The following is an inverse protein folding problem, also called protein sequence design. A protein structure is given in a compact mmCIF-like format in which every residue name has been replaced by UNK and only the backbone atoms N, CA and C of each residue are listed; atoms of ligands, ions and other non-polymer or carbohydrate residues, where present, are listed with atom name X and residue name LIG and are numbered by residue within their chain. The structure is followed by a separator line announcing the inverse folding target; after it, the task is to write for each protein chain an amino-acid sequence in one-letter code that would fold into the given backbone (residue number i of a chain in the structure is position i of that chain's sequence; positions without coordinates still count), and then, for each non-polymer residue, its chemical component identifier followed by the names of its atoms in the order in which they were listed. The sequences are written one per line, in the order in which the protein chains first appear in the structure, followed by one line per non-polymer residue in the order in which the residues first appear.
data_IF_805985229518
#
_entry.id   IF_805985229518
#
_cell.length_a   1.000
_cell.length_b   1.000
_cell.length_c   1.000
_cell.angle_alpha   90.00
_cell.angle_beta   90.00
_cell.angle_gamma   90.00
#
_symmetry.space_group_name_H-M   'P 1'
#
loop_
_entity.id
_entity.type
_entity.pdbx_description
1 polymer ?
#
# COMPACT_ATOMS: atom_id res chain seq x y z
N UNK A 1 -21.86 18.81 -36.07
CA UNK A 1 -20.92 18.06 -34.57
C UNK A 1 -20.50 16.75 -34.51
N UNK A 2 -19.27 16.65 -34.79
CA UNK A 2 -19.14 15.58 -34.38
C UNK A 2 -18.97 14.73 -33.06
N UNK A 3 -19.84 13.90 -32.08
CA UNK A 3 -19.28 13.66 -30.76
C UNK A 3 -18.34 12.69 -30.97
N UNK A 4 -17.06 12.98 -29.97
CA UNK A 4 -15.85 12.16 -29.96
C UNK A 4 -16.23 11.27 -28.75
N UNK A 5 -16.03 9.86 -28.40
CA UNK A 5 -15.64 9.29 -27.47
C UNK A 5 -15.12 10.12 -26.19
N UNK A 6 -15.36 10.38 -25.06
CA UNK A 6 -14.72 11.29 -23.77
C UNK A 6 -14.77 10.22 -22.80
N UNK A 7 -13.30 9.58 -22.56
CA UNK A 7 -12.96 8.88 -21.38
C UNK A 7 -12.68 10.00 -20.24
N UNK A 8 -12.72 9.75 -18.93
CA UNK A 8 -12.23 10.04 -17.88
C UNK A 8 -10.27 10.30 -17.80
N UNK A 9 -10.08 11.48 -17.65
CA UNK A 9 -8.54 11.13 -17.15
C UNK A 9 -8.39 9.78 -16.41
N UNK A 10 -6.49 9.54 -15.85
CA UNK A 10 -6.29 8.40 -15.08
C UNK A 10 -6.82 9.41 -13.81
N UNK A 11 -6.97 7.87 -12.66
CA UNK A 11 -7.35 8.59 -11.65
C UNK A 11 -8.87 9.15 -11.78
N UNK A 12 -9.44 8.64 -12.15
CA UNK A 12 -10.88 9.52 -12.61
C UNK A 12 -11.47 8.40 -13.03
N UNK A 13 -13.46 8.43 -12.24
CA UNK A 13 -14.26 7.89 -12.97
C UNK A 13 -15.30 8.30 -13.94
N UNK A 14 -15.66 7.85 -14.37
CA UNK A 14 -17.33 8.82 -14.46
C UNK A 14 -17.93 8.27 -13.56
N UNK A 15 -18.78 9.42 -12.67
CA UNK A 15 -19.72 9.22 -11.77
C UNK A 15 -20.99 10.59 -12.16
N UNK A 16 -22.20 10.52 -10.69
CA UNK A 16 -22.54 11.48 -11.15
C UNK A 16 -22.37 12.32 -9.50
N UNK A 17 -21.93 13.74 -10.16
CA UNK A 17 -21.73 15.04 -9.39
C UNK A 17 -23.14 16.17 -10.29
N UNK A 18 -23.71 16.49 -8.72
CA UNK A 18 -25.07 17.74 -9.20
C UNK A 18 -26.16 17.61 -10.04
N UNK A 19 -26.32 16.36 -10.31
CA UNK A 19 -27.65 15.23 -11.13
C UNK A 19 -26.79 15.55 -12.54
N UNK A 20 -25.31 15.76 -13.03
CA UNK A 20 -25.00 15.15 -14.41
C UNK A 20 -23.57 14.75 -14.06
N UNK A 21 -23.78 13.60 -15.06
CA UNK A 21 -22.25 12.80 -15.24
C UNK A 21 -20.64 13.42 -15.64
N UNK A 22 -20.14 14.31 -13.97
CA UNK A 22 -18.66 14.21 -14.48
C UNK A 22 -17.37 13.00 -14.22
N UNK A 23 -16.21 13.19 -14.37
CA UNK A 23 -15.10 13.02 -13.84
C UNK A 23 -15.19 13.16 -12.40
N UNK A 24 -14.95 12.01 -11.60
CA UNK A 24 -14.87 11.85 -10.01
C UNK A 24 -13.72 11.35 -9.94
N UNK A 25 -12.86 12.24 -8.80
CA UNK A 25 -11.09 11.42 -8.64
C UNK A 25 -11.27 9.77 -8.25
N UNK A 26 -10.71 8.89 -8.27
CA UNK A 26 -10.84 7.55 -7.86
C UNK A 26 -9.19 7.59 -7.10
N UNK A 27 -9.23 6.86 -5.72
CA UNK A 27 -8.03 6.89 -4.83
C UNK A 27 -7.37 5.65 -5.56
N UNK A 28 -5.90 5.66 -6.16
CA UNK A 28 -5.24 4.32 -6.12
C UNK A 28 -5.64 3.15 -4.66
N UNK A 29 -5.99 1.99 -5.10
CA UNK A 29 -5.95 1.00 -4.23
C UNK A 29 -5.57 -0.64 -4.64
N UNK A 30 -4.56 -0.83 -3.40
CA UNK A 30 -3.43 -1.95 -3.33
C UNK A 30 -3.95 -2.72 -2.40
N UNK A 31 -4.14 -4.10 -2.70
CA UNK A 31 -4.48 -4.93 -1.94
C UNK A 31 -3.62 -6.45 -1.57
N UNK A 32 -3.19 -6.73 -0.38
CA UNK A 32 -2.04 -8.23 -0.08
C UNK A 32 -3.54 -8.52 0.82
N UNK A 33 -3.86 -9.76 0.47
CA UNK A 33 -5.08 -10.87 0.64
C UNK A 33 -3.78 -11.30 2.13
N UNK A 34 -5.18 -11.59 2.53
CA UNK A 34 -4.16 -12.89 4.58
C UNK A 34 -3.49 -13.79 4.07
N UNK A 35 -3.28 -14.50 2.33
CA UNK A 35 -2.83 -15.52 1.89
C UNK A 35 -1.51 -14.73 0.77
N UNK A 36 -1.14 -13.80 1.34
CA UNK A 36 -0.09 -12.89 0.73
C UNK A 36 -0.62 -12.97 -0.79
N UNK A 37 -1.60 -13.34 -1.47
CA UNK A 37 -1.83 -12.58 -2.99
C UNK A 37 -2.20 -10.78 -2.99
N UNK A 38 -1.29 -10.28 -3.94
CA UNK A 38 -1.74 -8.59 -4.27
C UNK A 38 -2.55 -8.41 -5.47
N UNK A 39 -2.97 -7.34 -5.40
CA UNK A 39 -3.36 -6.46 -6.77
C UNK A 39 -2.90 -5.08 -6.78
N UNK A 40 -2.38 -4.99 -7.74
CA UNK A 40 -1.70 -3.17 -7.45
C UNK A 40 -2.32 -2.36 -7.55
N UNK A 41 -1.81 -1.51 -7.90
CA UNK A 41 -2.95 -0.03 -7.92
C UNK A 41 -3.69 0.29 -9.05
N UNK A 42 -2.95 -0.82 -10.31
CA UNK A 42 -3.43 -0.50 -11.46
C UNK A 42 -4.11 -1.69 -12.30
N UNK A 43 -3.87 -2.58 -11.55
CA UNK A 43 -4.87 -3.84 -11.45
C UNK A 43 -3.59 -5.34 -12.11
N UNK A 44 -2.90 -5.29 -12.01
CA UNK A 44 -1.57 -6.37 -11.78
C UNK A 44 -1.82 -7.34 -10.78
N UNK A 45 -1.79 -8.36 -10.77
CA UNK A 45 -1.68 -9.52 -9.49
C UNK A 45 -0.85 -10.61 -9.36
N UNK A 46 -0.56 -10.47 -8.71
CA UNK A 46 1.02 -11.64 -7.97
C UNK A 46 0.69 -12.19 -6.80
N UNK A 47 1.54 -13.11 -6.09
CA UNK A 47 1.80 -13.58 -4.55
C UNK A 47 2.97 -13.46 -4.26
N UNK A 48 2.97 -13.62 -2.99
CA UNK A 48 4.34 -13.43 -2.29
C UNK A 48 5.21 -14.71 -2.28
N UNK A 49 4.17 -15.50 -1.57
CA UNK A 49 4.06 -17.36 -1.72
C UNK A 49 5.17 -17.79 -0.42
N UNK A 50 6.03 -17.04 0.09
CA UNK A 50 6.78 -17.39 0.70
C UNK A 50 7.00 -16.06 1.89
N UNK A 51 7.38 -16.63 3.47
CA UNK A 51 7.74 -16.22 4.86
C UNK A 51 9.16 -15.40 4.53
N UNK A 52 8.66 -13.75 5.24
CA UNK A 52 9.88 -12.32 4.69
C UNK A 52 8.88 -11.38 5.09
N UNK A 53 10.24 -9.83 4.67
CA UNK A 53 9.38 -9.10 4.91
C UNK A 53 9.74 -8.56 3.42
N UNK A 54 8.45 -7.43 2.81
CA UNK A 54 8.24 -7.23 1.87
C UNK A 54 8.12 -5.86 1.71
N UNK A 55 8.72 -5.15 0.68
CA UNK A 55 8.29 -3.78 0.48
C UNK A 55 7.19 -3.85 -0.37
N UNK A 56 6.16 -3.09 -0.26
CA UNK A 56 4.64 -3.54 -0.38
C UNK A 56 4.54 -1.98 -1.26
N UNK A 57 4.89 -0.84 -0.42
CA UNK A 57 4.92 0.29 -1.45
C UNK A 57 5.75 1.66 -0.57
N UNK A 58 6.23 2.24 -1.36
CA UNK A 58 6.94 3.29 -1.18
C UNK A 58 7.51 4.56 -2.21
N UNK A 59 7.69 5.55 -1.68
CA UNK A 59 7.92 6.68 -2.47
C UNK A 59 9.26 6.51 -3.15
N UNK A 60 9.37 5.98 -4.66
CA UNK A 60 11.04 6.19 -4.84
C UNK A 60 11.84 7.03 -4.79
N UNK A 61 11.74 8.08 -4.77
CA UNK A 61 12.62 9.51 -4.32
C UNK A 61 13.13 9.23 -3.18
N UNK A 62 13.90 8.91 -2.23
CA UNK A 62 13.80 8.65 -1.15
C UNK A 62 14.39 10.57 -0.48
N UNK A 63 14.98 11.41 -1.19
CA UNK A 63 15.06 12.66 -1.13
C UNK A 63 13.93 13.34 -0.40
N UNK A 64 12.84 13.30 -0.35
CA UNK A 64 11.04 13.80 -0.28
C UNK A 64 11.38 13.99 0.89
N UNK A 65 10.84 15.19 1.44
CA UNK A 65 10.49 15.46 2.78
C UNK A 65 9.55 14.55 3.43
N UNK A 66 8.41 14.44 2.41
CA UNK A 66 7.14 13.34 2.61
C UNK A 66 7.22 11.58 2.19
N UNK A 67 8.44 11.69 2.21
CA UNK A 67 8.58 9.83 1.92
C UNK A 67 8.35 9.20 3.22
N UNK A 68 8.08 7.82 2.23
CA UNK A 68 7.78 6.73 2.96
C UNK A 68 8.04 5.57 3.10
N UNK A 69 7.98 4.80 3.28
CA UNK A 69 8.24 2.82 3.07
C UNK A 69 7.23 2.16 4.03
N UNK A 70 6.47 1.32 2.92
CA UNK A 70 5.69 0.21 3.91
C UNK A 70 6.08 -1.07 3.49
N UNK A 71 6.42 -1.67 4.81
CA UNK A 71 6.56 -3.20 4.77
C UNK A 71 5.43 -3.83 5.15
N UNK A 72 5.67 -5.29 4.44
CA UNK A 72 4.45 -6.23 5.33
C UNK A 72 5.22 -7.34 6.05
N UNK A 73 5.14 -7.76 6.83
CA UNK A 73 5.54 -9.39 7.54
C UNK A 73 4.88 -10.08 7.29
N UNK A 74 5.43 -11.09 6.36
CA UNK A 74 4.58 -12.31 6.13
C UNK A 74 5.74 -13.57 7.20
N UNK A 75 4.83 -14.00 7.60
CA UNK A 75 5.32 -15.25 8.36
C UNK A 75 4.21 -16.72 7.98
N UNK A 76 4.87 -17.67 9.12
CA UNK A 76 4.04 -19.39 9.19
C UNK A 76 3.91 -19.29 10.22
N UNK A 77 2.31 -20.06 10.38
CA UNK A 77 1.45 -20.04 11.18
C UNK A 77 0.92 -21.38 10.94
N UNK A 78 0.89 -22.38 11.39
CA UNK A 78 0.62 -23.58 11.09
C UNK A 78 0.58 -24.03 9.45
N UNK A 79 2.05 -23.88 9.75
CA UNK A 79 2.43 -24.19 7.87
C UNK A 79 2.01 -23.38 6.93
N UNK A 80 1.00 -22.31 7.59
CA UNK A 80 0.52 -21.07 6.40
C UNK A 80 0.92 -19.75 6.34
N UNK A 81 1.67 -18.78 5.46
CA UNK A 81 2.40 -18.45 5.03
C UNK A 81 1.01 -17.49 5.35
N UNK A 82 1.24 -16.14 5.99
CA UNK A 82 0.28 -15.51 6.62
C UNK A 82 0.85 -13.62 6.22
N UNK A 83 -0.12 -12.59 6.14
CA UNK A 83 0.11 -11.67 6.80
C UNK A 83 0.42 -11.47 8.61
N UNK A 84 1.75 -11.08 9.46
CA UNK A 84 1.65 -10.89 10.76
C UNK A 84 1.95 -9.62 11.17
N UNK A 85 2.31 -8.93 10.58
CA UNK A 85 2.10 -7.53 11.00
C UNK A 85 2.67 -6.57 9.72
N UNK A 86 2.89 -5.00 9.91
CA UNK A 86 3.42 -4.39 9.11
C UNK A 86 4.46 -3.07 9.59
N UNK A 87 5.18 -2.85 8.92
CA UNK A 87 6.22 -1.60 9.69
C UNK A 87 6.06 -0.12 8.00
N UNK A 88 5.84 0.58 9.08
CA UNK A 88 6.06 2.27 8.01
C UNK A 88 6.94 3.00 8.38
N UNK A 89 8.18 3.12 7.63
CA UNK A 89 8.89 4.30 7.92
C UNK A 89 8.50 5.39 7.10
N UNK A 90 8.76 6.48 8.05
CA UNK A 90 8.56 7.50 6.99
C UNK A 90 9.37 8.88 7.60
N UNK A 91 9.39 10.18 7.31
CA UNK A 91 10.07 11.21 7.78
C UNK A 91 9.90 11.86 8.82
N UNK A 92 8.91 10.89 9.73
CA UNK A 92 8.37 11.66 11.02
C UNK A 92 8.09 10.23 11.92
N UNK A 93 7.02 9.51 12.21
CA UNK A 93 6.83 8.55 12.74
C UNK A 93 7.57 6.87 12.13
N UNK A 94 8.24 6.62 12.97
CA UNK A 94 8.13 4.87 12.78
C UNK A 94 7.23 4.07 13.16
N UNK A 95 6.17 3.65 12.48
CA UNK A 95 5.04 2.59 13.01
C UNK A 95 5.27 1.55 12.64
N UNK A 96 5.12 -0.02 14.00
CA UNK A 96 5.03 -1.05 13.73
C UNK A 96 3.76 -1.53 14.38
N UNK A 97 3.42 -2.29 13.84
CA UNK A 97 1.60 -3.12 13.60
C UNK A 97 2.01 -4.59 13.69
N UNK A 98 1.76 -5.32 15.06
CA UNK A 98 1.36 -6.69 14.85
C UNK A 98 0.00 -7.05 14.68
N UNK A 99 -0.21 -8.30 13.70
CA UNK A 99 -1.77 -8.63 13.47
C UNK A 99 -2.58 -9.50 14.72
N UNK A 100 -3.53 -8.44 14.85
CA UNK A 100 -4.21 -9.25 16.16
C UNK A 100 -3.83 -8.56 17.44
N UNK A 101 -2.69 -7.82 17.47
CA UNK A 101 -1.69 -6.93 18.68
C UNK A 101 -1.55 -5.62 19.05
N UNK A 102 -0.35 -5.16 19.36
CA UNK A 102 -0.04 -4.09 19.92
C UNK A 102 0.60 -3.28 18.74
N UNK A 103 0.11 -2.19 18.74
CA UNK A 103 1.14 -0.81 18.33
C UNK A 103 2.21 -0.12 18.39
N UNK A 104 3.37 0.00 17.87
CA UNK A 104 4.00 0.78 18.64
C UNK A 104 4.37 1.74 17.58
N UNK A 105 4.80 2.85 18.04
CA UNK A 105 5.27 4.60 17.92
C UNK A 105 6.87 4.69 18.25
N UNK A 106 7.68 4.81 17.39
CA UNK A 106 9.07 4.96 17.65
C UNK A 106 9.99 4.01 18.27
N UNK A 107 9.53 2.78 18.59
CA UNK A 107 9.64 1.82 19.36
C UNK A 107 8.94 1.59 20.69
N UNK A 108 7.79 2.59 20.91
CA UNK A 108 7.21 2.76 22.32
C UNK A 108 5.52 2.21 22.23
N UNK A 109 5.09 1.01 22.91
CA UNK A 109 4.16 0.37 22.97
C UNK A 109 2.91 1.61 23.24
N UNK A 110 2.10 2.28 22.09
CA UNK A 110 0.84 2.57 22.28
C UNK A 110 -0.41 2.33 22.77
N UNK A 111 -1.49 3.25 22.95
CA UNK A 111 -2.53 2.79 23.04
C UNK A 111 -3.51 3.64 21.71
N UNK A 112 -4.38 3.07 21.41
CA UNK A 112 -5.44 3.53 20.74
C UNK A 112 -6.72 4.29 20.55
N UNK A 113 -7.17 5.59 20.02
CA UNK A 113 -6.64 5.93 19.21
C UNK A 113 -5.10 7.28 19.32
N UNK A 114 -4.75 7.34 18.36
CA UNK A 114 -3.67 8.64 18.84
C UNK A 114 -3.02 9.11 17.69
N UNK A 115 -3.48 10.69 17.61
CA UNK A 115 -2.77 11.08 17.02
C UNK A 115 -1.18 11.89 17.02
N UNK A 116 -0.39 11.42 16.80
CA UNK A 116 1.45 11.53 16.58
C UNK A 116 1.93 12.98 15.87
N UNK A 117 0.89 13.52 14.66
CA UNK A 117 1.18 14.85 14.41
C UNK A 117 -0.02 15.14 13.49
N UNK A 118 -0.39 16.45 13.14
CA UNK A 118 -1.54 16.60 12.40
C UNK A 118 -1.26 16.07 11.06
N UNK A 119 -0.60 15.70 10.60
CA UNK A 119 -0.54 14.65 9.30
C UNK A 119 -0.59 13.09 9.66
N UNK A 120 -0.58 12.67 10.79
CA UNK A 120 -0.43 11.26 10.89
C UNK A 120 -0.98 10.58 12.07
N UNK A 121 -1.97 9.69 12.04
CA UNK A 121 -3.05 9.37 13.02
C UNK A 121 -3.46 8.45 12.65
N UNK A 122 -3.38 7.41 13.66
CA UNK A 122 -3.51 6.10 13.88
C UNK A 122 -5.00 5.47 15.03
N UNK A 123 -6.17 4.40 14.62
CA UNK A 123 -7.19 4.71 14.75
C UNK A 123 -7.35 2.86 14.73
N UNK A 124 -8.24 2.38 15.45
CA UNK A 124 -8.71 1.26 15.64
C UNK A 124 -10.48 1.36 15.16
N UNK A 125 -10.69 0.14 14.44
CA UNK A 125 -12.62 -0.18 14.84
C UNK A 125 -12.73 -0.98 14.09
N UNK A 126 -13.40 -2.36 15.11
CA UNK A 126 -13.53 -3.08 14.88
C UNK A 126 -12.15 -4.30 14.61
N UNK A 127 -11.11 -3.97 15.39
CA UNK A 127 -10.14 -4.62 14.81
C UNK A 127 -9.15 -4.43 14.05
N UNK A 128 -9.54 -3.39 12.96
CA UNK A 128 -8.89 -2.75 11.80
C UNK A 128 -8.08 -1.96 12.40
N UNK A 129 -6.52 -1.63 12.18
CA UNK A 129 -5.43 -0.62 12.61
C UNK A 129 -5.84 0.24 11.29
N UNK A 130 -5.64 1.06 11.60
CA UNK A 130 -5.80 2.13 10.15
C UNK A 130 -4.73 3.44 10.65
N UNK A 131 -3.93 2.93 9.68
CA UNK A 131 -2.68 4.50 9.68
C UNK A 131 -3.01 5.57 8.85
N UNK A 132 -3.35 6.48 8.68
CA UNK A 132 -3.15 7.51 8.08
C UNK A 132 -2.01 8.69 7.76
N UNK A 133 -1.89 8.99 6.64
CA UNK A 133 -0.71 10.26 6.90
C UNK A 133 -1.29 10.61 5.50
N UNK A 134 -1.92 12.07 5.92
CA UNK A 134 -2.95 13.12 5.91
C UNK A 134 -1.88 13.60 4.36
N UNK A 135 -2.58 14.35 3.18
CA UNK A 135 -4.06 13.52 2.76
C UNK A 135 -3.52 12.39 1.12
N UNK A 136 -2.72 12.14 1.83
CA UNK A 136 -2.46 11.38 0.16
C UNK A 136 -2.29 9.73 0.65
N UNK A 137 -2.09 9.34 2.03
CA UNK A 137 -2.06 8.01 2.01
C UNK A 137 -2.55 7.09 3.04
N UNK A 138 -3.14 6.19 3.04
CA UNK A 138 -3.79 5.64 3.86
C UNK A 138 -3.00 4.04 3.99
N UNK A 139 -3.33 3.36 5.01
CA UNK A 139 -2.82 1.53 5.18
C UNK A 139 -3.73 1.37 6.37
N UNK A 140 -4.25 0.48 5.71
CA UNK A 140 -5.63 -0.91 6.96
C UNK A 140 -4.85 -2.42 6.62
N UNK A 141 -4.94 -2.71 8.39
CA UNK A 141 -4.48 -4.10 8.82
C UNK A 141 -6.14 -4.50 9.42
N UNK A 142 -6.54 -5.39 8.78
CA UNK A 142 -7.57 -6.38 9.12
C UNK A 142 -6.75 -7.18 10.61
N UNK A 143 -7.94 -8.10 11.28
CA UNK A 143 -7.27 -8.77 11.96
C UNK A 143 -7.12 -10.38 11.21
N UNK A 144 -7.98 -10.29 9.92
CA UNK A 144 -7.48 -11.25 8.90
C UNK A 144 -6.18 -11.44 8.31
N UNK A 145 -5.39 -10.17 8.81
CA UNK A 145 -4.29 -10.18 7.93
C UNK A 145 -4.20 -9.34 6.50
N UNK A 146 -5.34 -9.01 6.01
CA UNK A 146 -5.84 -8.53 4.90
C UNK A 146 -5.40 -6.77 4.86
N UNK A 147 -4.26 -6.94 4.30
CA UNK A 147 -3.77 -5.15 4.25
C UNK A 147 -4.35 -4.43 2.99
N UNK A 148 -4.90 -3.33 3.13
CA UNK A 148 -5.17 -2.12 1.81
C UNK A 148 -4.09 -1.02 2.19
N UNK A 149 -3.85 -0.58 1.01
CA UNK A 149 -2.82 0.67 0.62
C UNK A 149 -3.99 1.63 0.16
N UNK A 150 -4.35 2.96 0.50
CA UNK A 150 -5.14 3.72 -0.51
C UNK A 150 -4.46 4.94 -0.71
N UNK A 151 -4.26 5.31 -1.84
CA UNK A 151 -3.52 6.50 -1.84
C UNK A 151 -4.28 7.60 -2.90
N UNK A 152 -3.77 8.82 -2.33
CA UNK A 152 -4.42 10.10 -3.41
C UNK A 152 -3.63 10.10 -4.40
N UNK A 153 -4.16 10.44 -6.15
CA UNK A 153 -3.87 10.32 -7.47
C UNK A 153 -2.58 11.35 -7.26
N UNK A 154 -2.42 12.13 -6.21
CA UNK A 154 -0.99 13.12 -6.77
C UNK A 154 0.26 11.85 -6.14
N UNK A 155 0.58 10.97 -5.96
CA UNK A 155 1.36 9.56 -6.13
C UNK A 155 1.31 9.09 -7.35
N UNK A 156 0.51 9.28 -8.18
CA UNK A 156 1.01 8.61 -9.24
C UNK A 156 2.13 8.82 -10.06
N UNK A 157 2.73 7.65 -10.83
CA UNK A 157 4.40 7.72 -11.28
C UNK A 157 5.18 7.82 -10.55
N UNK A 158 4.95 8.12 -9.09
CA UNK A 158 6.00 8.06 -7.69
C UNK A 158 6.03 6.90 -6.82
N UNK A 159 5.36 6.22 -7.13
CA UNK A 159 5.37 4.87 -6.25
C UNK A 159 6.63 3.76 -6.53
N UNK A 160 6.21 3.07 -5.63
CA UNK A 160 7.62 1.57 -6.35
C UNK A 160 7.49 0.47 -4.78
N UNK A 161 7.36 -0.39 -5.67
CA UNK A 161 7.55 -2.14 -4.86
C UNK A 161 6.23 -2.99 -5.60
N UNK A 162 5.79 -3.39 -4.45
CA UNK A 162 4.79 -4.64 -4.92
C UNK A 162 3.69 -4.18 -5.45
N UNK A 163 2.86 -2.91 -4.97
CA UNK A 163 1.89 -2.11 -5.51
C UNK A 163 2.20 -1.49 -6.45
N UNK A 164 2.87 -1.74 -7.37
CA UNK A 164 3.46 -1.04 -8.55
C UNK A 164 3.68 0.51 -9.08
N UNK A 165 3.67 1.51 -9.78
CA UNK A 165 4.11 2.32 -9.99
C UNK A 165 2.87 3.49 -10.14
N UNK A 166 1.17 3.16 -9.94
CA UNK A 166 0.12 3.51 -10.12
C UNK A 166 0.19 4.60 -11.05
N UNK A 167 0.72 3.92 -12.46
CA UNK A 167 0.48 5.60 -13.32
C UNK A 167 -0.55 5.10 -14.68
N UNK A 168 -1.36 3.83 -13.96
CA UNK A 168 -2.63 3.62 -14.92
C UNK A 168 -2.59 2.33 -16.12
N UNK A 169 -1.38 1.93 -16.11
CA UNK A 169 -0.70 0.70 -16.93
C UNK A 169 -0.48 -0.78 -16.06
N UNK A 170 -1.07 -1.55 -16.01
CA UNK A 170 -1.06 -2.63 -15.11
C UNK A 170 -0.24 -3.47 -16.01
N UNK A 171 0.14 -3.34 -17.11
CA UNK A 171 1.26 -4.64 -17.83
C UNK A 171 2.52 -3.70 -17.53
N UNK A 172 2.69 -2.89 -17.33
CA UNK A 172 4.25 -2.48 -16.39
C UNK A 172 4.48 -2.61 -15.12
N UNK A 173 2.97 -3.10 -14.22
CA UNK A 173 3.34 -2.91 -12.70
C UNK A 173 4.43 -4.19 -12.08
N UNK A 174 4.92 -4.85 -13.00
CA UNK A 174 5.62 -5.93 -12.33
C UNK A 174 7.29 -5.37 -12.24
N UNK A 175 7.33 -4.71 -11.82
CA UNK A 175 8.84 -4.47 -11.91
C UNK A 175 9.57 -4.70 -10.71
N UNK A 176 10.94 -4.88 -10.81
CA UNK A 176 11.81 -4.91 -9.57
C UNK A 176 12.75 -3.57 -8.94
N UNK A 177 13.28 -3.77 -8.33
CA UNK A 177 13.51 -2.30 -7.40
C UNK A 177 14.56 -1.08 -8.81
N UNK A 178 15.27 -2.21 -9.62
CA UNK A 178 15.43 -1.42 -10.49
C UNK A 178 14.69 -0.93 -12.25
N UNK A 179 13.56 -1.03 -11.64
CA UNK A 179 12.45 -0.54 -12.65
C UNK A 179 12.68 -1.38 -13.89
N UNK A 180 12.85 -2.95 -13.48
CA UNK A 180 13.19 -3.99 -14.98
C UNK A 180 11.91 -4.08 -14.26
N UNK A 181 11.19 -4.83 -15.83
CA UNK A 181 10.38 -5.74 -15.63
C UNK A 181 10.69 -7.67 -14.97
N UNK A 182 9.73 -7.75 -14.13
CA UNK A 182 9.73 -9.37 -13.88
C UNK A 182 9.07 -10.20 -14.42
N UNK A 183 9.06 -11.23 -14.89
CA UNK A 183 8.82 -12.34 -15.41
C UNK A 183 7.79 -12.88 -14.13
N UNK A 184 6.47 -12.42 -13.36
CA UNK A 184 5.42 -12.87 -12.63
C UNK A 184 5.35 -12.30 -11.60
N UNK A 185 4.24 -12.15 -10.70
CA UNK A 185 4.25 -11.91 -9.27
C UNK A 185 5.02 -12.73 -8.38
N UNK A 186 5.60 -13.97 -8.28
CA UNK A 186 6.29 -14.34 -7.38
C UNK A 186 7.91 -13.86 -7.59
N UNK A 187 8.41 -14.01 -8.79
CA UNK A 187 9.28 -13.65 -8.57
C UNK A 187 9.92 -11.73 -8.65
N UNK A 188 8.36 -11.44 -8.78
CA UNK A 188 8.48 -9.86 -8.29
C UNK A 188 8.50 -9.64 -6.71
N UNK A 189 7.53 -10.14 -6.00
CA UNK A 189 7.45 -10.49 -4.83
C UNK A 189 9.10 -10.69 -4.28
N UNK A 190 9.81 -12.02 -4.25
CA UNK A 190 11.39 -11.52 -4.37
C UNK A 190 12.06 -10.83 -4.50
N UNK A 191 11.60 -9.78 -5.77
CA UNK A 191 12.86 -8.68 -6.07
C UNK A 191 12.85 -7.55 -5.14
N UNK A 192 10.98 -7.48 -4.55
CA UNK A 192 10.86 -6.33 -3.51
C UNK A 192 11.30 -7.02 -1.75
N UNK A 193 11.55 -8.61 -1.57
CA UNK A 193 11.95 -8.53 -0.28
C UNK A 193 13.08 -7.35 0.46
N UNK A 194 12.88 -7.17 1.41
CA UNK A 194 13.62 -6.36 2.09
C UNK A 194 14.98 -6.64 2.97
N UNK A 195 16.22 -7.25 2.45
CA UNK A 195 17.02 -7.69 3.17
C UNK A 195 17.82 -6.78 4.38
N UNK A 196 17.00 -5.77 4.49
CA UNK A 196 17.85 -4.40 5.47
C UNK A 196 16.52 -4.72 7.01
N UNK A 197 15.55 -5.45 6.83
CA UNK A 197 14.50 -5.69 7.73
C UNK A 197 14.77 -7.43 8.42
N UNK A 198 14.88 -7.80 9.56
CA UNK A 198 14.66 -9.16 10.00
C UNK A 198 13.16 -8.95 11.10
N UNK A 199 12.62 -10.17 10.83
CA UNK A 199 12.39 -10.45 11.95
C UNK A 199 12.95 -10.33 13.39
#
# INVERSE_FOLDING_TARGET
FQCRPAGCPFGQRCGLQDGGRSCVVQPGRCTLSPTTRFVTFDGAAGAAGAAGIYVVTSWCDRRRSNWFRLLVDVGEIQERVTVVGLHLFSSGPFVTIKTGEKVWVNGVPTTLPVEISSAVNITESLGTIRVTQSPEFIVELKPTGEVTVTVAQELSEGLCGLCGDYDGDAANDLQGPSGELVEGGEATAEAWRAPDFTH
#
